data_IF_414080063663
#
_entry.id   IF_414080063663
#
_cell.length_a   1.000
_cell.length_b   1.000
_cell.length_c   1.000
_cell.angle_alpha   90.00
_cell.angle_beta   90.00
_cell.angle_gamma   90.00
#
_symmetry.space_group_name_H-M   'P 1'
#
loop_
_entity.id
_entity.type
_entity.pdbx_description
1 polymer ?
#
# COMPACT_ATOMS: atom_id res chain seq x y z
N UNK A 1 14.87 -9.44 -9.18
CA UNK A 1 14.46 -10.17 -7.36
C UNK A 1 14.22 -9.47 -6.21
N UNK A 2 13.15 -9.04 -6.59
CA UNK A 2 12.84 -8.08 -5.01
C UNK A 2 11.30 -8.11 -4.74
N UNK A 3 10.81 -9.75 -4.68
CA UNK A 3 9.11 -9.95 -4.16
C UNK A 3 9.78 -10.26 -3.00
N UNK A 4 9.91 -9.83 -1.84
CA UNK A 4 10.21 -10.58 -0.69
C UNK A 4 8.26 -11.04 0.01
N UNK A 5 7.88 -11.77 -0.57
CA UNK A 5 6.83 -12.41 0.29
C UNK A 5 6.88 -12.63 1.91
N UNK A 6 6.24 -11.83 2.42
CA UNK A 6 6.62 -12.14 3.96
C UNK A 6 5.68 -12.82 4.63
N UNK A 7 5.89 -14.11 4.66
CA UNK A 7 4.45 -15.24 5.12
C UNK A 7 4.75 -14.99 6.70
N UNK A 8 4.32 -13.57 7.34
CA UNK A 8 4.09 -13.92 8.39
C UNK A 8 3.36 -15.18 9.66
N UNK A 9 4.65 -15.84 10.31
CA UNK A 9 4.08 -16.51 11.05
C UNK A 9 3.39 -16.70 12.06
N UNK A 10 2.07 -17.29 12.37
CA UNK A 10 1.04 -17.14 13.18
C UNK A 10 1.97 -16.81 14.43
N UNK A 11 1.89 -16.26 15.34
CA UNK A 11 2.29 -16.16 16.69
C UNK A 11 0.90 -15.64 17.40
N UNK A 12 0.57 -16.14 18.92
CA UNK A 12 -0.66 -15.78 19.12
C UNK A 12 -0.86 -14.42 19.84
N UNK A 13 -2.12 -13.85 19.09
CA UNK A 13 -2.53 -12.69 19.07
C UNK A 13 -2.93 -11.85 20.29
N UNK A 14 -1.74 -11.00 21.49
CA UNK A 14 -2.15 -10.59 22.17
C UNK A 14 -3.21 -8.98 21.30
N UNK A 15 -4.45 -8.80 21.82
CA UNK A 15 -4.87 -7.45 21.26
C UNK A 15 -4.06 -6.48 20.70
N UNK A 16 -2.93 -6.45 20.72
CA UNK A 16 -2.19 -5.66 19.77
C UNK A 16 -1.12 -5.76 18.93
N UNK A 17 -0.99 -7.12 18.01
CA UNK A 17 -0.59 -7.87 17.64
C UNK A 17 -0.32 -7.09 15.93
N UNK A 18 -1.00 -6.48 15.98
CA UNK A 18 -1.47 -6.03 14.53
C UNK A 18 -0.50 -4.55 14.38
N UNK A 19 0.00 -4.04 15.27
CA UNK A 19 0.72 -2.54 15.75
C UNK A 19 2.05 -3.53 15.61
N UNK A 20 2.86 -4.72 16.15
CA UNK A 20 3.87 -4.99 16.35
C UNK A 20 4.90 -4.40 16.09
N UNK A 21 4.70 -3.91 14.01
CA UNK A 21 5.98 -3.37 14.07
C UNK A 21 6.03 -1.62 14.22
N UNK A 22 5.01 -1.32 14.82
CA UNK A 22 5.07 0.64 14.95
C UNK A 22 5.73 0.56 16.21
N UNK A 23 7.17 1.08 16.18
CA UNK A 23 7.60 1.40 17.32
C UNK A 23 7.21 3.02 17.53
N UNK A 24 6.20 3.48 18.67
CA UNK A 24 5.53 4.98 18.73
C UNK A 24 5.83 4.55 20.36
N UNK A 25 5.44 5.77 21.27
CA UNK A 25 5.03 6.44 22.74
C UNK A 25 4.15 7.95 22.19
N UNK A 26 4.55 8.39 21.23
CA UNK A 26 3.85 9.56 20.43
C UNK A 26 2.17 9.86 20.80
N UNK A 27 1.75 10.74 21.81
CA UNK A 27 0.50 10.45 22.04
C UNK A 27 -0.47 11.18 20.31
N UNK A 28 0.39 11.47 19.36
CA UNK A 28 -0.62 11.80 18.12
C UNK A 28 -0.77 10.44 17.28
N UNK A 29 0.51 9.80 17.42
CA UNK A 29 0.86 8.36 16.44
C UNK A 29 -0.30 7.22 17.27
N UNK A 30 -0.46 7.53 18.75
CA UNK A 30 -1.21 6.24 18.64
C UNK A 30 -2.66 6.54 19.00
N UNK A 31 -3.53 7.80 18.77
CA UNK A 31 -4.18 8.51 18.32
C UNK A 31 -4.79 7.63 16.70
N UNK A 32 -3.74 7.73 16.32
CA UNK A 32 -3.77 7.41 14.75
C UNK A 32 -3.59 6.18 14.83
N UNK A 33 -3.20 5.04 15.94
CA UNK A 33 -3.39 4.15 15.71
C UNK A 33 -4.49 3.29 16.22
N UNK A 34 -5.74 4.15 17.21
CA UNK A 34 -6.82 3.89 17.35
C UNK A 34 -7.71 4.06 15.92
N UNK A 35 -7.38 5.10 15.44
CA UNK A 35 -8.41 5.42 14.16
C UNK A 35 -7.68 4.46 12.97
N UNK A 36 -7.21 3.93 13.05
CA UNK A 36 -6.36 3.06 12.17
C UNK A 36 -7.30 1.24 12.24
N UNK A 37 -7.43 1.20 13.45
CA UNK A 37 -7.68 -0.02 14.11
C UNK A 37 -9.81 -0.21 13.54
N UNK A 38 -10.29 1.24 13.82
CA UNK A 38 -11.64 1.16 13.39
C UNK A 38 -11.46 1.26 11.75
N UNK A 39 -10.79 1.69 11.21
CA UNK A 39 -10.98 1.97 9.84
C UNK A 39 -10.52 0.47 9.24
N UNK A 40 -9.46 -0.40 9.97
CA UNK A 40 -9.41 -1.59 9.35
C UNK A 40 -10.14 -2.78 9.32
N UNK A 41 -11.52 -2.50 10.59
CA UNK A 41 -12.75 -3.00 10.36
C UNK A 41 -13.82 -3.35 8.88
N UNK A 42 -13.48 -2.26 8.12
CA UNK A 42 -14.02 -1.87 6.81
C UNK A 42 -13.09 -2.05 5.49
N UNK A 43 -13.75 -2.05 4.48
CA UNK A 43 -13.16 -2.57 3.13
C UNK A 43 -13.32 -1.34 2.42
N UNK A 44 -13.29 0.00 3.09
CA UNK A 44 -13.18 0.85 2.26
C UNK A 44 -12.34 1.16 1.89
N UNK A 45 -11.45 1.92 0.76
CA UNK A 45 -10.72 2.68 0.85
C UNK A 45 -9.94 3.48 1.32
N UNK A 46 -8.64 3.20 1.91
CA UNK A 46 -7.95 4.17 2.81
C UNK A 46 -6.91 4.89 1.93
N UNK A 47 -6.20 6.56 2.07
CA UNK A 47 -5.79 7.09 1.63
C UNK A 47 -4.38 7.55 2.17
N UNK A 48 -3.89 7.09 2.72
CA UNK A 48 -2.55 7.49 3.74
C UNK A 48 -1.62 8.95 3.36
N UNK A 49 -1.80 9.65 3.70
CA UNK A 49 -0.84 11.05 3.53
C UNK A 49 0.20 11.04 4.61
N UNK A 50 1.75 11.07 3.88
CA UNK A 50 2.59 11.59 4.81
C UNK A 50 4.08 11.67 4.06
N UNK A 51 5.01 12.99 4.76
CA UNK A 51 6.42 12.72 4.27
C UNK A 51 6.72 11.57 3.98
N UNK A 52 7.79 11.01 2.87
CA UNK A 52 8.84 10.03 2.97
C UNK A 52 9.31 9.69 4.25
N UNK A 53 9.93 8.76 4.17
CA UNK A 53 10.36 8.03 5.64
C UNK A 53 9.39 8.22 6.84
N UNK A 54 7.93 8.53 6.15
CA UNK A 54 7.16 8.26 7.69
C UNK A 54 6.72 7.38 8.28
N UNK A 55 6.96 6.26 7.45
CA UNK A 55 6.67 4.66 7.80
C UNK A 55 5.30 4.79 7.14
N UNK A 56 4.67 4.79 6.43
CA UNK A 56 3.41 5.09 5.40
C UNK A 56 2.95 3.45 5.16
N UNK A 57 3.90 2.42 4.47
CA UNK A 57 3.63 1.43 4.42
C UNK A 57 3.47 0.49 5.61
N UNK A 58 4.54 0.84 6.86
CA UNK A 58 3.92 0.08 8.29
C UNK A 58 2.68 0.35 8.43
N UNK A 59 2.06 1.65 8.33
CA UNK A 59 0.93 1.67 8.88
C UNK A 59 -0.28 1.07 8.13
N UNK A 60 0.08 0.46 6.62
CA UNK A 60 -0.72 0.04 5.79
C UNK A 60 -0.92 -1.29 6.07
N UNK A 61 0.41 -1.85 6.55
CA UNK A 61 0.36 -3.49 6.92
C UNK A 61 -0.02 -3.53 8.64
N UNK A 62 0.00 -2.35 9.09
CA UNK A 62 -0.86 -3.01 10.16
C UNK A 62 -2.56 -2.58 9.84
N UNK A 63 -3.15 -1.50 9.06
CA UNK A 63 -4.38 -1.74 8.70
C UNK A 63 -4.93 -3.08 8.28
N UNK A 64 -4.07 -3.81 7.46
CA UNK A 64 -4.23 -5.33 6.75
C UNK A 64 -4.26 -6.34 7.75
N UNK A 65 -2.89 -6.20 8.56
CA UNK A 65 -3.30 -7.27 9.88
C UNK A 65 -4.38 -6.70 11.28
N UNK A 66 -4.79 -5.70 11.23
CA UNK A 66 -6.27 -5.36 11.82
C UNK A 66 -7.14 -5.42 11.36
N UNK A 67 -7.34 -5.90 10.08
CA UNK A 67 -8.64 -6.22 9.38
C UNK A 67 -9.30 -7.69 8.90
N UNK A 68 -10.36 -8.04 8.88
CA UNK A 68 -10.67 -9.24 8.27
C UNK A 68 -9.78 -9.88 6.96
N UNK A 69 -9.14 -9.47 6.54
CA UNK A 69 -8.39 -9.76 5.78
C UNK A 69 -7.40 -10.50 5.99
N UNK A 70 -6.89 -9.79 7.39
CA UNK A 70 -5.72 -10.17 7.54
C UNK A 70 -4.52 -11.88 7.32
N UNK A 71 -5.72 -12.89 7.26
CA UNK A 71 -4.98 -13.95 6.84
C UNK A 71 -4.82 -14.21 5.54
N UNK A 72 -4.88 -13.00 4.52
CA UNK A 72 -4.89 -13.27 3.38
C UNK A 72 -3.51 -12.39 2.65
N UNK A 73 -3.38 -12.24 1.28
CA UNK A 73 -2.37 -11.49 0.88
C UNK A 73 -2.22 -10.25 0.98
N UNK A 74 -1.12 -9.35 1.35
CA UNK A 74 -0.60 -8.16 1.77
C UNK A 74 0.36 -8.05 0.36
N UNK A 75 -0.17 -6.99 -0.73
CA UNK A 75 1.14 -6.91 -1.79
C UNK A 75 1.08 -5.32 -2.30
N UNK A 76 2.38 -4.87 -2.18
CA UNK A 76 2.76 -4.07 -2.41
C UNK A 76 3.41 -3.00 -3.45
N UNK A 77 3.22 -2.57 -4.30
CA UNK A 77 4.06 -1.31 -5.27
C UNK A 77 4.03 -0.23 -5.29
N UNK A 78 5.20 -0.19 -5.84
CA UNK A 78 4.90 1.80 -5.51
C UNK A 78 5.17 1.99 -7.04
N UNK A 79 4.19 3.20 -7.15
CA UNK A 79 3.55 3.82 -8.78
C UNK A 79 4.53 4.67 -9.28
N UNK A 80 5.69 5.07 -8.62
CA UNK A 80 6.62 6.20 -8.79
C UNK A 80 7.72 5.39 -9.46
N UNK A 81 8.13 4.16 -8.70
CA UNK A 81 9.41 3.37 -9.63
C UNK A 81 9.45 2.52 -10.44
N UNK A 82 8.38 2.59 -11.51
CA UNK A 82 8.55 1.47 -12.15
C UNK A 82 7.81 2.66 -14.03
N UNK A 83 8.17 2.24 -14.83
CA UNK A 83 7.70 3.26 -16.27
C UNK A 83 6.60 2.66 -16.38
N UNK A 84 5.60 3.67 -16.98
CA UNK A 84 4.47 3.38 -17.13
C UNK A 84 3.97 2.04 -17.48
N UNK A 85 4.47 1.43 -18.83
CA UNK A 85 4.24 0.34 -19.71
C UNK A 85 4.38 -0.88 -18.34
N UNK A 86 5.29 -0.63 -17.54
CA UNK A 86 5.82 -1.80 -16.83
C UNK A 86 4.44 -2.06 -15.44
N UNK A 87 4.42 -0.62 -15.38
CA UNK A 87 3.40 -0.51 -14.05
C UNK A 87 2.17 -1.15 -14.71
N UNK A 88 1.61 -0.55 -15.60
CA UNK A 88 0.14 -1.14 -15.83
C UNK A 88 0.06 -2.55 -16.02
N UNK A 89 1.45 -3.35 -16.60
CA UNK A 89 1.41 -4.29 -17.06
C UNK A 89 1.55 -5.19 -15.71
N UNK A 90 2.39 -5.21 -14.90
CA UNK A 90 2.21 -5.46 -13.18
C UNK A 90 1.22 -5.33 -12.59
N UNK A 91 0.11 -4.18 -12.51
CA UNK A 91 -1.36 -3.89 -12.03
C UNK A 91 -1.84 -4.84 -12.58
N UNK A 92 -2.00 -5.06 -13.87
CA UNK A 92 -3.39 -5.82 -14.44
C UNK A 92 -3.33 -7.25 -15.36
N UNK A 93 -1.54 -7.33 -15.36
CA UNK A 93 -1.03 -8.81 -15.93
C UNK A 93 -1.02 -8.28 -18.05
N UNK A 94 -0.78 -9.39 -18.49
CA UNK A 94 -0.71 -9.05 -19.98
C UNK A 94 -0.72 -10.11 -20.79
N UNK A 95 -1.88 -10.15 -21.76
CA UNK A 95 -2.14 -11.11 -22.67
C UNK A 95 -1.14 -11.82 -23.50
N UNK A 96 -1.13 -13.41 -23.65
CA UNK A 96 0.19 -13.32 -25.15
C UNK A 96 0.13 -12.12 -26.32
N UNK A 97 0.98 -11.67 -26.76
CA UNK A 97 1.01 -11.24 -27.70
C UNK A 97 0.86 -9.33 -27.53
N UNK A 98 0.60 -9.01 -26.01
CA UNK A 98 0.15 -7.93 -25.92
C UNK A 98 1.18 -6.14 -26.38
N UNK A 99 2.70 -6.75 -26.14
CA UNK A 99 3.78 -5.93 -26.30
C UNK A 99 4.66 -6.77 -27.20
N UNK A 100 5.81 -6.58 -27.40
CA UNK A 100 6.81 -6.67 -28.06
C UNK A 100 7.70 -7.83 -27.02
N UNK A 101 7.56 -8.67 -26.68
CA UNK A 101 8.12 -9.77 -25.56
C UNK A 101 7.44 -10.47 -25.06
N UNK A 102 6.55 -10.10 -25.71
CA UNK A 102 4.94 -10.73 -24.39
C UNK A 102 4.92 -12.01 -24.48
N UNK A 103 5.50 -13.15 -24.37
CA UNK A 103 5.58 -14.87 -25.14
C UNK A 103 4.61 -15.27 -24.15
N UNK A 104 4.34 -15.13 -23.28
CA UNK A 104 3.27 -15.46 -22.43
C UNK A 104 2.11 -14.94 -21.73
N UNK A 105 1.17 -15.28 -21.67
CA UNK A 105 -0.02 -14.40 -20.58
C UNK A 105 0.40 -14.59 -19.01
N UNK A 106 0.42 -13.59 -18.52
CA UNK A 106 1.11 -13.52 -17.10
C UNK A 106 -0.38 -12.61 -16.01
N UNK A 107 -0.49 -12.99 -15.11
CA UNK A 107 -1.27 -12.24 -14.11
C UNK A 107 -0.99 -11.01 -13.66
N UNK A 108 -1.56 -10.11 -13.18
CA UNK A 108 -1.25 -9.16 -12.40
C UNK A 108 -1.31 -8.95 -10.90
N UNK A 109 -0.82 -8.14 -10.46
CA UNK A 109 -0.61 -8.15 -8.86
C UNK A 109 -2.47 -8.04 -8.16
N UNK A 110 -3.69 -7.24 -9.08
CA UNK A 110 -4.61 -7.46 -8.77
C UNK A 110 -5.64 -8.80 -8.72
N UNK A 111 -5.49 -9.78 -9.94
CA UNK A 111 -5.01 -11.17 -9.49
C UNK A 111 -4.31 -11.53 -8.04
N UNK A 112 -3.30 -11.34 -8.11
CA UNK A 112 -2.24 -12.00 -7.01
C UNK A 112 -2.86 -11.37 -5.64
N UNK A 113 -3.36 -10.25 -5.38
CA UNK A 113 -4.11 -9.74 -4.00
C UNK A 113 -5.41 -10.14 -3.98
N UNK A 114 -6.22 -11.15 -4.42
CA UNK A 114 -7.68 -11.23 -4.70
C UNK A 114 -7.89 -11.59 -3.50
N UNK A 115 -9.00 -11.47 -2.98
CA UNK A 115 -9.42 -11.29 -1.40
C UNK A 115 -8.75 -11.24 -0.35
N UNK A 116 -7.56 -9.97 -0.90
CA UNK A 116 -6.36 -9.42 0.00
C UNK A 116 -6.63 -8.06 -0.07
N UNK A 117 -5.52 -7.31 -0.06
CA UNK A 117 -4.93 -5.36 0.02
C UNK A 117 -3.94 -5.62 -0.98
N UNK A 118 -4.12 -4.85 -1.48
CA UNK A 118 -3.09 -4.04 -2.40
C UNK A 118 -2.31 -2.69 -1.84
N UNK A 119 -1.57 -2.93 -1.98
CA UNK A 119 -1.19 -1.58 -1.53
C UNK A 119 -0.26 -1.17 -2.70
N UNK A 120 -0.75 0.96 -2.73
CA UNK A 120 -0.43 1.96 -3.58
C UNK A 120 0.71 2.14 -3.43
N UNK A 121 1.50 2.12 -3.20
CA UNK A 121 2.89 3.69 -2.69
C UNK A 121 2.80 4.40 -3.76
N UNK A 122 3.16 6.07 -3.33
CA UNK A 122 3.50 6.86 -4.32
C UNK A 122 2.21 7.01 -5.23
N UNK A 123 0.61 6.72 -4.95
CA UNK A 123 -0.09 7.09 -5.78
C UNK A 123 -0.32 8.84 -6.82
N UNK A 124 0.26 9.44 -6.38
CA UNK A 124 0.65 10.62 -7.08
C UNK A 124 1.27 10.54 -8.35
N UNK A 125 1.77 9.78 -8.53
CA UNK A 125 2.91 9.65 -9.16
C UNK A 125 2.52 8.44 -10.59
N UNK A 126 0.87 7.84 -10.58
CA UNK A 126 0.71 6.62 -11.27
C UNK A 126 0.25 7.57 -12.56
N UNK A 127 0.83 6.98 -13.89
CA UNK A 127 0.22 7.71 -14.67
C UNK A 127 -1.18 8.28 -15.42
N UNK A 128 -1.94 8.76 -16.18
CA UNK A 128 -3.84 8.97 -15.85
C UNK A 128 -4.00 7.93 -16.86
N UNK A 129 -2.86 6.99 -18.04
CA UNK A 129 -4.08 5.95 -18.40
C UNK A 129 -4.53 5.00 -17.27
N UNK A 130 -3.13 4.64 -16.52
CA UNK A 130 -3.42 3.92 -15.22
C UNK A 130 -4.54 3.80 -14.83
N UNK A 131 -4.38 5.15 -14.26
CA UNK A 131 -5.44 5.96 -13.05
C UNK A 131 -6.53 5.47 -13.32
N UNK A 132 -6.61 5.65 -15.30
CA UNK A 132 -8.66 5.33 -15.37
C UNK A 132 -8.61 3.94 -15.46
N UNK A 133 -7.29 3.37 -15.66
CA UNK A 133 -7.73 2.07 -15.29
C UNK A 133 -8.04 1.27 -13.95
N UNK A 134 -7.39 1.87 -13.10
CA UNK A 134 -7.39 1.85 -11.30
C UNK A 134 -9.12 2.13 -10.90
N UNK A 135 -9.83 2.92 -11.65
CA UNK A 135 -11.08 3.73 -11.07
C UNK A 135 -12.64 2.86 -11.87
N UNK A 136 -11.82 1.98 -12.95
CA UNK A 136 -12.85 0.77 -13.07
C UNK A 136 -12.71 -0.40 -12.47
N UNK A 137 -11.82 -0.68 -11.59
CA UNK A 137 -11.48 -1.88 -10.78
C UNK A 137 -12.18 -1.33 -9.73
N UNK A 138 -12.13 -0.11 -9.18
CA UNK A 138 -12.71 0.51 -7.55
C UNK A 138 -14.43 0.60 -7.78
N UNK A 139 -14.50 0.87 -8.90
CA UNK A 139 -16.28 0.90 -9.86
C UNK A 139 -16.80 -0.46 -9.98
N UNK A 140 -16.34 -1.11 -10.76
CA UNK A 140 -16.63 -2.22 -11.67
C UNK A 140 -16.63 -3.89 -10.80
N UNK A 141 -15.32 -3.47 -9.89
CA UNK A 141 -14.24 -4.85 -9.63
C UNK A 141 -14.13 -5.90 -10.47
N UNK A 142 -13.87 -5.34 -11.68
CA UNK A 142 -13.41 -5.81 -12.44
C UNK A 142 -12.02 -5.46 -13.82
N UNK A 143 -11.63 -5.90 -14.32
CA UNK A 143 -10.80 -4.84 -15.52
C UNK A 143 -10.42 -6.06 -16.42
N UNK A 144 -9.57 -5.64 -17.53
CA UNK A 144 -8.82 -6.58 -18.48
C UNK A 144 -7.48 -6.14 -18.66
N UNK A 145 -6.70 -7.15 -18.67
CA UNK A 145 -5.48 -7.33 -19.00
C UNK A 145 -4.61 -6.74 -20.52
N UNK A 146 -3.66 -5.96 -20.29
CA UNK A 146 -3.54 -5.52 -21.28
C UNK A 146 -3.14 -6.30 -22.19
N UNK A 147 -4.03 -5.99 -23.71
CA UNK A 147 -3.71 -6.76 -24.87
C UNK A 147 -4.84 -7.58 -24.49
N UNK A 148 -6.02 -7.85 -23.66
CA UNK A 148 -7.05 -8.49 -23.51
C UNK A 148 -8.10 -8.12 -23.49
N UNK A 149 -8.99 -9.54 -24.18
CA UNK A 149 -10.59 -8.88 -24.33
C UNK A 149 -11.67 -9.53 -23.42
N UNK A 150 -11.03 -10.31 -22.29
CA UNK A 150 -11.66 -11.02 -21.31
C UNK A 150 -11.88 -10.10 -20.11
N UNK A 151 -12.74 -9.73 -19.49
CA UNK A 151 -13.15 -8.60 -18.19
C UNK A 151 -12.41 -10.50 -17.04
N UNK A 152 -11.85 -9.47 -15.88
CA UNK A 152 -11.69 -10.44 -14.98
C UNK A 152 -11.74 -9.74 -13.94
N UNK A 153 -12.55 -10.24 -12.85
CA UNK A 153 -12.95 -9.82 -11.76
C UNK A 153 -12.49 -9.91 -10.67
N UNK A 154 -12.30 -9.33 -9.58
CA UNK A 154 -11.66 -9.31 -8.63
C UNK A 154 -12.19 -8.76 -7.52
N UNK A 155 -12.10 -9.10 -6.21
CA UNK A 155 -12.52 -8.51 -5.07
C UNK A 155 -10.89 -8.10 -4.19
N UNK A 156 -10.76 -6.90 -4.07
CA UNK A 156 -9.15 -6.51 -3.31
C UNK A 156 -9.67 -5.11 -2.54
N UNK A 157 -9.16 -5.35 -1.70
CA UNK A 157 -9.42 -3.86 -0.37
C UNK A 157 -7.95 -3.31 -1.03
N UNK A 158 -8.29 -1.90 -1.31
CA UNK A 158 -7.17 -0.70 -2.05
C UNK A 158 -6.67 0.26 -0.65
N UNK A 159 -5.80 0.00 -0.42
CA UNK A 159 -5.05 1.15 0.26
C UNK A 159 -3.66 1.83 -0.46
N UNK A 160 -3.80 3.14 -0.43
CA UNK A 160 -3.12 3.66 -1.31
C UNK A 160 -2.13 4.66 -0.41
N UNK A 161 -1.55 5.29 -0.43
CA UNK A 161 -0.59 6.49 0.07
C UNK A 161 0.73 7.75 -0.97
N UNK A 162 0.60 8.44 -0.31
CA UNK A 162 1.13 9.77 -1.61
C UNK A 162 1.58 10.52 -0.14
N UNK A 163 2.99 11.22 -0.27
CA UNK A 163 3.49 12.75 -0.21
C UNK A 163 3.15 13.51 -0.54
N UNK A 164 1.89 13.64 -1.84
CA UNK A 164 1.87 14.63 -2.61
C UNK A 164 0.46 15.27 -2.04
N UNK A 165 -0.06 16.45 -2.80
CA UNK A 165 -1.06 16.88 -2.26
C UNK A 165 -1.74 16.82 -3.50
N UNK A 166 -2.52 15.46 -3.65
CA UNK A 166 -3.77 15.16 -4.81
C UNK A 166 -4.58 16.08 -5.04
N UNK A 167 -4.58 17.02 -4.06
CA UNK A 167 -6.01 18.41 -4.38
C UNK A 167 -5.61 18.89 -5.61
N UNK A 168 -3.81 19.61 -5.27
CA UNK A 168 -3.60 20.24 -6.63
C UNK A 168 -3.04 19.26 -7.76
N UNK A 169 -2.60 18.07 -7.34
CA UNK A 169 -2.30 17.06 -9.05
C UNK A 169 -3.16 17.04 -9.50
N UNK A 170 -4.87 17.19 -8.36
CA UNK A 170 -5.88 17.11 -9.42
C UNK A 170 -5.85 18.57 -10.05
N UNK A 171 -6.20 19.80 -9.37
CA UNK A 171 -6.03 20.71 -10.58
C UNK A 171 -4.99 21.59 -11.43
N UNK A 172 -3.63 20.56 -11.32
CA UNK A 172 -3.40 20.46 -12.39
C UNK A 172 -2.86 18.85 -13.24
N UNK A 173 -4.21 18.69 -13.29
CA UNK A 173 -4.87 18.08 -14.16
C UNK A 173 -3.82 16.62 -14.45
N UNK A 174 -2.83 15.97 -13.45
CA UNK A 174 -1.91 15.07 -13.55
C UNK A 174 -2.61 14.08 -12.51
N UNK A 175 -3.55 14.50 -11.63
CA UNK A 175 -4.59 12.93 -11.38
C UNK A 175 -6.31 13.19 -11.47
N UNK A 176 -6.88 11.92 -11.77
CA UNK A 176 -8.30 12.68 -11.67
C UNK A 176 -9.06 12.28 -10.80
N UNK A 177 -9.93 13.74 -11.06
CA UNK A 177 -10.86 13.95 -9.62
C UNK A 177 -11.41 12.78 -9.04
N UNK A 178 -12.42 12.12 -10.12
CA UNK A 178 -13.29 10.80 -9.97
C UNK A 178 -12.49 10.08 -9.00
N UNK A 179 -11.06 9.35 -9.81
CA UNK A 179 -10.43 8.21 -9.14
C UNK A 179 -9.81 9.33 -6.92
N UNK A 180 -9.56 10.37 -7.50
CA UNK A 180 -9.15 11.07 -5.87
C UNK A 180 -10.45 11.22 -4.57
N UNK A 181 -11.69 10.82 -5.31
CA UNK A 181 -12.72 10.58 -4.59
C UNK A 181 -13.17 9.52 -4.35
N UNK A 182 -12.70 8.03 -4.84
CA UNK A 182 -13.11 7.20 -4.55
C UNK A 182 -11.89 6.64 -3.65
N UNK A 183 -10.39 7.10 -4.04
CA UNK A 183 -9.66 6.87 -2.98
C UNK A 183 -9.42 6.91 -1.77
N UNK A 184 -10.03 8.58 -1.59
CA UNK A 184 -10.39 9.38 -0.22
C UNK A 184 -11.59 9.50 0.69
N UNK A 185 -11.55 8.15 1.03
CA UNK A 185 -12.87 7.14 1.42
C UNK A 185 -12.66 8.07 3.21
N UNK A 186 -11.48 7.50 3.60
CA UNK A 186 -10.87 7.82 4.72
C UNK A 186 -9.46 8.17 4.59
N UNK A 187 -9.39 9.64 4.78
CA UNK A 187 -7.95 9.75 5.52
C UNK A 187 -7.08 9.64 6.02
N UNK A 188 -6.11 8.87 6.08
CA UNK A 188 -4.85 8.73 7.59
C UNK A 188 -3.78 9.41 7.37
N UNK A 189 -3.51 10.87 8.12
CA UNK A 189 -2.46 11.57 8.09
C UNK A 189 -1.45 11.34 9.20
N UNK A 190 0.12 10.78 8.54
CA UNK A 190 1.31 10.64 9.29
C UNK A 190 1.99 11.49 9.76
N UNK A 191 2.48 12.15 11.00
CA UNK A 191 2.92 12.88 11.17
C UNK A 191 4.30 13.16 11.24
N UNK A 192 5.14 13.89 10.78
CA UNK A 192 6.90 13.78 10.44
C UNK A 192 7.27 13.20 11.73
N UNK A 193 8.55 12.89 11.37
CA UNK A 193 9.31 12.57 12.72
C UNK A 193 9.42 13.65 13.96
N UNK A 194 10.00 15.08 12.88
CA UNK A 194 9.97 16.37 13.90
C UNK A 194 8.69 16.56 14.60
N UNK A 195 7.63 16.06 14.53
CA UNK A 195 6.33 16.36 14.99
C UNK A 195 5.87 15.07 16.42
N UNK A 196 6.84 14.14 16.48
CA UNK A 196 6.80 12.91 17.15
C UNK A 196 8.36 12.59 17.67
N UNK A 197 8.85 13.46 18.28
CA UNK A 197 10.52 13.96 19.16
C UNK A 197 10.65 12.58 20.21
N UNK A 198 9.44 12.36 20.60
CA UNK A 198 9.55 11.24 21.60
C UNK A 198 9.77 9.84 21.82
N UNK A 199 9.78 9.79 19.91
CA UNK A 199 9.88 8.26 19.52
C UNK A 199 11.14 7.92 19.08
N UNK A 200 11.92 9.13 18.66
CA UNK A 200 13.79 9.54 18.04
C UNK A 200 14.40 8.55 18.79
N UNK A 201 14.27 8.08 20.59
CA UNK A 201 14.89 7.50 20.94
C UNK A 201 14.74 6.28 20.70
N UNK A 202 13.61 5.55 20.58
CA UNK A 202 12.91 4.18 20.76
C UNK A 202 12.93 3.59 19.40
N UNK A 203 12.76 4.67 18.03
CA UNK A 203 12.99 3.73 16.88
C UNK A 203 15.02 3.96 16.36
N UNK A 204 15.54 4.96 17.01
CA UNK A 204 17.22 5.07 17.43
C UNK A 204 17.62 3.52 17.65
N UNK A 205 17.35 3.50 18.71
CA UNK A 205 17.35 1.62 19.16
C UNK A 205 16.60 0.60 18.45
N UNK A 206 15.20 0.73 17.95
CA UNK A 206 14.75 -0.82 17.80
C UNK A 206 15.74 -0.73 16.37
N UNK A 207 16.42 0.15 15.49
CA UNK A 207 17.03 0.10 14.29
C UNK A 207 18.31 -0.52 14.60
N UNK A 208 19.28 0.13 15.65
CA UNK A 208 20.42 -0.30 16.13
C UNK A 208 19.80 -2.06 16.52
N UNK A 209 18.97 -2.43 17.40
CA UNK A 209 18.92 -3.95 17.56
C UNK A 209 19.11 -4.58 16.56
N UNK A 210 17.92 -4.42 15.35
CA UNK A 210 18.34 -4.75 14.03
C UNK A 210 19.55 -5.08 13.45
N UNK A 211 20.38 -3.85 13.23
CA UNK A 211 21.47 -3.57 12.64
C UNK A 211 22.37 -5.18 12.92
N UNK A 212 22.38 -4.73 14.38
CA UNK A 212 23.22 -5.65 15.39
C UNK A 212 22.60 -7.50 14.73
N UNK A 213 21.48 -7.68 14.87
CA UNK A 213 20.80 -8.64 14.50
C UNK A 213 21.73 -9.30 13.39
N UNK A 214 21.56 -8.41 12.37
CA UNK A 214 21.72 -8.23 10.95
C UNK A 214 22.96 -8.45 10.99
N UNK A 215 24.45 -8.12 11.44
CA UNK A 215 25.41 -7.92 11.47
C UNK A 215 26.19 -9.15 12.07
N UNK A 216 25.10 -9.79 12.76
CA UNK A 216 25.66 -10.89 14.12
C UNK A 216 26.52 -10.34 14.87
N UNK A 217 26.45 -8.87 15.45
CA UNK A 217 26.84 -8.04 16.76
C UNK A 217 26.09 -7.59 17.82
N UNK A 218 26.71 -7.92 19.25
CA UNK A 218 25.64 -7.02 20.14
C UNK A 218 25.58 -5.64 19.74
N UNK A 219 24.50 -5.71 19.91
CA UNK A 219 23.92 -4.05 20.14
C UNK A 219 24.44 -3.13 21.68
N UNK A 220 25.32 -2.34 21.45
CA UNK A 220 25.69 -1.50 22.84
C UNK A 220 24.76 -0.08 23.18
#
# INVERSE_FOLDING_TARGET
>A
TLFRSLALSATPAGDDAWREDIVTRSPLMLRLLEQVKMVAQSDVSVLINGQSGTGKEVVAQAIHAASPRAGKAFIAINCGALPEQLLESELFGHAKGAFTGAVSSREGLFQAAAGGTLFLDEIGDMPLDVQTRLLRVLEDGQFYRVGGYAPVKVDVRIIAATHQNLELRVQEGKFREDLFHRLNVIRVHLPPLRERREDIPRLARHFLQIAAKELGVEAK
#
